data_IF_803927101711
#
_entry.id   IF_803927101711
#
_cell.length_a   1.000
_cell.length_b   1.000
_cell.length_c   1.000
_cell.angle_alpha   90.00
_cell.angle_beta   90.00
_cell.angle_gamma   90.00
#
_symmetry.space_group_name_H-M   'P 1'
#
loop_
_entity.id
_entity.type
_entity.pdbx_description
1 polymer ?
#
# COMPACT_ATOMS: atom_id res chain seq x y z
N UNK A 1 -57.93 -23.20 33.92
CA UNK A 1 -58.33 -21.85 33.64
C UNK A 1 -56.90 -20.84 33.66
N UNK A 2 -57.06 -20.00 32.71
CA UNK A 2 -58.05 -19.69 31.26
C UNK A 2 -57.16 -19.42 29.66
N UNK A 3 -57.15 -19.57 28.72
CA UNK A 3 -56.63 -19.24 27.56
C UNK A 3 -56.61 -18.02 27.40
N UNK A 4 -55.50 -17.41 26.30
CA UNK A 4 -55.61 -15.76 26.13
C UNK A 4 -56.25 -16.36 24.43
N UNK A 5 -57.37 -16.20 23.89
CA UNK A 5 -57.65 -15.79 22.52
C UNK A 5 -56.92 -15.35 21.75
N UNK A 6 -56.90 -15.81 20.03
CA UNK A 6 -56.48 -15.14 19.15
C UNK A 6 -57.74 -14.51 18.76
N UNK A 7 -56.81 -12.85 18.34
CA UNK A 7 -57.46 -12.27 17.54
C UNK A 7 -57.23 -12.14 15.98
N UNK A 8 -58.19 -11.96 14.90
CA UNK A 8 -58.05 -12.12 13.60
C UNK A 8 -56.82 -10.93 13.01
N UNK A 9 -56.05 -11.08 12.14
CA UNK A 9 -55.49 -10.20 10.99
C UNK A 9 -56.94 -9.73 9.91
N UNK A 10 -57.31 -7.95 10.21
CA UNK A 10 -57.71 -7.69 9.34
C UNK A 10 -56.83 -7.14 7.87
N UNK A 11 -57.01 -8.10 7.22
CA UNK A 11 -56.52 -8.12 5.71
C UNK A 11 -57.17 -6.39 4.70
N UNK A 12 -56.38 -5.90 4.69
CA UNK A 12 -56.79 -4.62 3.78
C UNK A 12 -56.94 -4.74 2.24
N UNK A 13 -56.82 -4.60 1.03
CA UNK A 13 -57.00 -4.72 -0.20
C UNK A 13 -56.08 -3.70 -0.82
N UNK A 14 -55.31 -4.18 -1.80
CA UNK A 14 -54.48 -3.48 -2.78
C UNK A 14 -55.57 -3.03 -3.81
N UNK A 15 -55.47 -1.48 -4.08
CA UNK A 15 -55.72 -1.32 -5.66
C UNK A 15 -56.87 -0.20 -5.36
N UNK A 16 -56.38 1.28 -5.41
CA UNK A 16 -56.94 2.26 -6.35
C UNK A 16 -56.04 3.14 -6.84
N UNK A 17 -55.94 3.37 -7.83
CA UNK A 17 -55.25 4.56 -8.66
C UNK A 17 -55.60 5.91 -8.11
N UNK A 18 -54.54 6.67 -8.15
CA UNK A 18 -54.82 7.71 -7.91
C UNK A 18 -55.49 8.77 -8.80
N UNK A 19 -56.70 9.75 -8.84
CA UNK A 19 -57.15 10.73 -9.61
C UNK A 19 -56.21 11.42 -10.25
N UNK A 20 -55.75 11.80 -11.56
CA UNK A 20 -54.86 12.72 -11.72
C UNK A 20 -55.41 13.96 -11.93
N UNK A 21 -55.80 14.95 -11.70
CA UNK A 21 -56.11 16.28 -11.37
C UNK A 21 -55.10 17.06 -12.43
N UNK A 22 -56.30 17.98 -13.21
CA UNK A 22 -56.33 18.49 -14.95
C UNK A 22 -55.10 19.81 -14.52
N UNK A 23 -54.57 19.95 -15.59
CA UNK A 23 -53.78 21.26 -15.53
C UNK A 23 -54.33 21.90 -16.11
N UNK A 24 -54.02 23.36 -15.63
CA UNK A 24 -54.70 24.89 -16.26
C UNK A 24 -55.69 25.36 -15.68
N UNK A 25 -55.02 26.02 -14.63
CA UNK A 25 -55.81 27.98 -14.42
C UNK A 25 -54.63 28.55 -13.86
N UNK A 26 -54.60 29.86 -14.65
CA UNK A 26 -53.38 30.75 -14.40
C UNK A 26 -53.97 31.52 -12.76
N UNK A 27 -52.96 31.73 -12.05
CA UNK A 27 -53.26 32.33 -10.75
C UNK A 27 -53.43 33.87 -10.95
N UNK A 28 -54.17 34.37 -10.22
CA UNK A 28 -54.12 36.14 -10.01
C UNK A 28 -53.42 36.54 -9.63
N UNK A 29 -52.26 37.65 -9.80
CA UNK A 29 -51.17 37.90 -9.17
C UNK A 29 -51.75 39.08 -8.38
N UNK A 30 -51.38 39.13 -6.92
CA UNK A 30 -51.56 39.39 -6.00
C UNK A 30 -50.28 41.13 -5.53
N UNK A 31 -50.60 42.17 -4.94
CA UNK A 31 -49.68 42.98 -5.64
C UNK A 31 -48.53 42.65 -4.34
N UNK A 32 -47.27 42.88 -4.64
CA UNK A 32 -46.31 43.35 -3.73
C UNK A 32 -46.56 43.80 -2.22
N UNK A 33 -46.94 43.20 -1.31
CA UNK A 33 -46.71 43.63 0.48
C UNK A 33 -45.11 43.26 0.75
N UNK A 34 -45.13 44.84 1.26
CA UNK A 34 -43.44 44.49 1.96
C UNK A 34 -42.85 43.83 2.17
N UNK A 35 -41.52 43.68 1.20
CA UNK A 35 -40.15 42.85 1.76
C UNK A 35 -40.13 42.56 3.04
N UNK A 36 -40.10 41.56 3.69
CA UNK A 36 -39.39 40.25 4.62
C UNK A 36 -38.07 40.95 5.31
N UNK A 37 -37.97 41.65 6.31
CA UNK A 37 -36.21 41.58 6.42
C UNK A 37 -35.68 39.88 6.08
N UNK A 38 -35.12 40.38 4.79
CA UNK A 38 -33.64 38.94 4.52
C UNK A 38 -33.15 38.79 5.93
N UNK A 39 -32.99 38.35 7.20
CA UNK A 39 -31.77 38.05 7.78
C UNK A 39 -30.59 37.81 6.95
N UNK A 40 -29.72 38.71 6.87
CA UNK A 40 -28.35 38.87 6.34
C UNK A 40 -27.77 37.43 6.28
N UNK A 41 -27.88 36.67 5.23
CA UNK A 41 -27.13 35.46 4.69
C UNK A 41 -25.64 35.79 5.58
N UNK A 42 -25.34 34.78 6.51
CA UNK A 42 -24.42 34.66 7.14
C UNK A 42 -23.00 34.88 6.19
N UNK A 43 -22.62 35.66 6.11
CA UNK A 43 -21.14 35.95 5.27
C UNK A 43 -20.43 34.70 5.55
N UNK A 44 -20.09 34.16 4.77
CA UNK A 44 -19.23 33.03 4.89
C UNK A 44 -17.94 33.42 5.49
N UNK A 45 -17.42 32.58 6.30
CA UNK A 45 -16.19 32.62 7.32
C UNK A 45 -15.34 32.68 5.60
N UNK A 46 -14.55 33.88 5.90
CA UNK A 46 -13.24 33.48 4.93
C UNK A 46 -12.07 32.43 5.17
N UNK A 47 -12.53 31.73 4.87
CA UNK A 47 -11.00 30.69 4.94
C UNK A 47 -10.16 31.82 4.75
N UNK A 48 -8.79 30.94 5.41
CA UNK A 48 -8.08 31.14 5.43
C UNK A 48 -7.16 30.61 4.24
N UNK A 49 -7.04 31.82 2.70
CA UNK A 49 -6.44 30.85 1.75
C UNK A 49 -5.15 31.19 1.66
N UNK A 50 -4.22 30.33 1.97
CA UNK A 50 -2.55 30.37 2.00
C UNK A 50 -2.81 30.30 0.10
N UNK A 51 -2.11 31.43 -0.31
CA UNK A 51 -0.88 31.02 -1.74
C UNK A 51 -1.95 32.12 -3.07
N UNK A 52 -1.22 32.78 -4.20
CA UNK A 52 -0.27 33.04 -4.27
C UNK A 52 -0.11 34.61 -5.24
N UNK A 53 0.66 35.19 -5.18
CA UNK A 53 1.47 36.04 -6.33
C UNK A 53 0.67 36.79 -7.13
N UNK A 54 0.76 37.81 -7.05
CA UNK A 54 0.72 39.15 -8.47
C UNK A 54 1.36 40.36 -7.90
N UNK A 55 2.45 40.47 -8.63
CA UNK A 55 3.62 41.57 -9.33
C UNK A 55 2.44 42.48 -9.70
N UNK A 56 2.61 43.54 -8.76
CA UNK A 56 2.61 44.96 -9.71
C UNK A 56 3.31 46.24 -8.46
N UNK A 57 4.32 46.80 -9.41
CA UNK A 57 5.29 47.27 -8.63
C UNK A 57 4.95 49.04 -8.13
N UNK A 58 6.08 49.60 -7.12
CA UNK A 58 6.60 50.30 -6.88
C UNK A 58 6.17 51.34 -5.78
N UNK A 59 6.81 51.11 -4.43
CA UNK A 59 6.55 51.76 -3.09
C UNK A 59 7.43 51.24 -2.05
N UNK A 60 8.76 51.70 -2.13
CA UNK A 60 9.23 51.20 -0.62
C UNK A 60 9.22 51.78 -0.06
N UNK A 61 7.86 52.26 0.57
CA UNK A 61 7.25 52.94 1.70
C UNK A 61 8.71 53.09 3.12
N UNK A 62 9.79 53.66 3.28
CA UNK A 62 10.53 53.55 4.69
C UNK A 62 9.41 53.01 5.44
N UNK A 63 8.97 52.25 6.17
CA UNK A 63 8.33 52.27 7.46
C UNK A 63 9.15 53.10 8.47
N UNK A 64 8.73 54.09 8.99
CA UNK A 64 9.56 54.90 9.86
C UNK A 64 9.75 54.28 11.36
N UNK A 65 10.60 54.47 11.96
CA UNK A 65 10.67 53.64 13.18
C UNK A 65 9.98 54.50 14.18
N UNK A 66 9.38 55.88 13.84
CA UNK A 66 7.75 55.88 14.21
C UNK A 66 6.08 55.20 14.47
N UNK A 67 6.43 54.39 13.15
CA UNK A 67 5.08 54.15 12.65
C UNK A 67 5.40 52.62 13.29
N UNK A 68 6.39 51.81 13.24
CA UNK A 68 6.38 50.45 14.13
C UNK A 68 6.23 50.56 15.53
N UNK A 69 6.91 52.20 15.85
CA UNK A 69 6.38 51.91 17.50
C UNK A 69 5.10 52.43 17.76
N UNK A 70 4.11 52.91 17.32
CA UNK A 70 2.77 53.08 17.25
C UNK A 70 1.99 52.04 17.11
N UNK A 71 2.14 51.00 15.87
CA UNK A 71 2.07 49.75 15.73
C UNK A 71 2.13 49.10 16.93
N UNK A 72 3.47 49.04 17.45
CA UNK A 72 3.87 47.80 18.83
C UNK A 72 3.23 48.56 20.12
N UNK A 73 2.66 49.60 20.18
CA UNK A 73 1.61 50.57 21.00
C UNK A 73 0.61 50.21 21.22
N UNK A 74 -0.18 50.25 20.29
CA UNK A 74 -1.65 49.93 19.77
C UNK A 74 -1.53 48.29 20.04
N UNK A 75 -0.91 47.29 19.88
CA UNK A 75 -0.97 45.61 20.12
C UNK A 75 -0.66 45.72 21.91
N UNK A 76 0.23 46.54 22.31
CA UNK A 76 0.39 46.24 24.00
C UNK A 76 -0.86 47.06 24.71
N UNK A 77 -1.43 48.12 24.45
CA UNK A 77 -2.54 48.38 25.09
C UNK A 77 -3.80 47.46 24.20
N UNK A 78 -4.29 46.71 23.35
CA UNK A 78 -4.54 45.96 23.14
C UNK A 78 -4.77 44.65 23.57
N UNK A 79 -3.78 43.97 24.17
CA UNK A 79 -3.02 42.88 24.69
C UNK A 79 -3.44 43.20 26.25
N UNK A 80 -2.97 44.28 26.70
CA UNK A 80 -3.43 44.55 28.43
C UNK A 80 -4.97 44.43 28.35
N UNK A 81 -5.95 44.84 27.63
CA UNK A 81 -7.24 44.52 26.94
C UNK A 81 -7.88 43.26 27.37
N UNK A 82 -7.26 42.56 26.49
CA UNK A 82 -7.88 41.05 26.29
C UNK A 82 -7.43 40.20 27.50
N UNK A 83 -6.12 40.67 27.82
CA UNK A 83 -5.84 40.18 29.54
C UNK A 83 -6.00 40.66 30.49
N UNK A 84 -7.03 41.50 30.65
CA UNK A 84 -6.89 42.37 31.86
C UNK A 84 -7.17 41.75 33.14
N UNK A 85 -6.95 40.19 33.38
CA UNK A 85 -6.32 39.71 34.96
C UNK A 85 -4.94 38.93 34.52
N UNK A 86 -4.39 38.99 33.24
CA UNK A 86 -3.42 37.83 33.66
C UNK A 86 -2.04 38.39 33.02
N UNK A 87 -1.01 38.16 33.66
CA UNK A 87 0.61 38.94 33.01
C UNK A 87 0.45 38.74 31.12
N UNK A 88 0.83 39.84 30.71
CA UNK A 88 0.61 39.31 29.07
C UNK A 88 1.87 38.73 28.71
N UNK A 89 2.02 37.56 28.02
CA UNK A 89 2.83 36.19 27.52
C UNK A 89 4.18 37.36 26.95
N UNK A 90 5.12 37.16 27.54
CA UNK A 90 6.53 37.81 26.21
C UNK A 90 6.24 37.21 25.28
N UNK A 91 6.23 38.03 24.12
CA UNK A 91 6.08 37.70 22.54
C UNK A 91 7.70 38.42 22.21
N UNK A 92 8.09 37.60 21.02
CA UNK A 92 9.32 37.62 20.26
C UNK A 92 8.77 39.07 19.72
N UNK A 93 9.58 40.18 19.39
CA UNK A 93 8.99 41.47 18.62
C UNK A 93 10.37 41.56 17.52
N UNK A 94 9.75 40.49 16.71
CA UNK A 94 10.09 40.47 15.30
C UNK A 94 9.25 40.51 14.23
N UNK A 95 9.58 41.54 13.62
CA UNK A 95 8.62 42.32 12.67
C UNK A 95 7.19 41.35 11.88
N UNK A 96 7.82 40.31 11.72
CA UNK A 96 6.35 39.29 11.43
C UNK A 96 5.96 38.99 11.89
N UNK A 97 6.34 39.12 13.95
CA UNK A 97 5.65 38.94 14.93
C UNK A 97 4.30 40.29 15.08
N UNK A 98 4.91 41.25 14.95
CA UNK A 98 4.60 42.72 15.05
C UNK A 98 3.17 43.00 14.08
N UNK A 99 3.58 42.23 12.44
CA UNK A 99 2.42 42.56 11.55
C UNK A 99 1.47 41.56 11.80
N UNK A 100 1.50 40.51 12.41
CA UNK A 100 0.40 39.42 12.94
C UNK A 100 0.01 39.99 13.76
N UNK A 101 0.40 40.10 14.40
CA UNK A 101 -0.48 40.83 15.93
C UNK A 101 -0.89 42.18 15.72
N UNK A 102 -0.58 42.97 14.64
CA UNK A 102 -1.35 44.15 14.00
C UNK A 102 -2.29 43.63 13.50
N UNK A 103 -2.68 42.88 11.95
CA UNK A 103 -3.13 42.16 11.96
C UNK A 103 -4.41 41.78 12.51
N UNK A 104 -4.17 41.52 13.45
CA UNK A 104 -5.30 40.57 14.67
C UNK A 104 -6.18 41.32 15.24
N UNK A 105 -5.22 42.69 15.43
CA UNK A 105 -5.49 43.60 16.43
C UNK A 105 -7.10 44.58 15.68
N UNK A 106 -6.60 45.03 14.14
CA UNK A 106 -7.51 45.15 13.41
C UNK A 106 -8.73 44.57 13.20
N UNK A 107 -8.55 43.26 12.88
CA UNK A 107 -9.36 42.11 12.95
C UNK A 107 -10.64 42.02 14.01
N UNK A 108 -9.95 42.13 15.42
CA UNK A 108 -10.65 42.27 16.63
C UNK A 108 -11.47 43.35 16.70
N UNK A 109 -10.88 44.54 16.70
CA UNK A 109 -11.51 45.86 16.15
C UNK A 109 -12.37 45.74 15.41
N UNK A 110 -12.22 45.14 13.98
CA UNK A 110 -13.44 45.49 13.42
C UNK A 110 -14.75 44.53 13.82
N UNK A 111 -14.20 43.79 14.11
CA UNK A 111 -15.11 42.52 14.78
C UNK A 111 -16.29 42.95 16.02
N UNK A 112 -15.10 43.57 16.99
CA UNK A 112 -15.58 44.51 18.45
C UNK A 112 -16.35 45.69 17.78
N UNK A 113 -16.11 46.15 16.42
CA UNK A 113 -17.22 47.66 16.09
C UNK A 113 -18.73 46.96 15.70
N UNK A 114 -18.10 45.60 14.48
CA UNK A 114 -20.01 45.07 14.02
C UNK A 114 -20.63 44.04 15.24
N UNK A 115 -20.04 43.85 16.12
CA UNK A 115 -20.79 43.59 17.49
C UNK A 115 -21.41 44.73 18.54
N UNK A 116 -20.65 45.46 18.32
CA UNK A 116 -21.35 46.89 18.74
C UNK A 116 -22.47 47.43 17.92
N UNK A 117 -22.43 47.43 16.34
CA UNK A 117 -23.48 48.13 15.75
C UNK A 117 -24.23 47.23 15.69
N UNK A 118 -24.23 45.95 15.81
CA UNK A 118 -25.31 44.66 16.35
C UNK A 118 -26.28 44.94 17.69
N UNK A 119 -25.34 45.36 18.54
CA UNK A 119 -25.59 45.46 19.58
C UNK A 119 -26.69 46.95 19.86
N UNK A 120 -26.00 48.06 19.19
CA UNK A 120 -27.40 49.02 19.40
C UNK A 120 -28.29 49.04 18.63
N UNK A 121 -28.05 48.40 17.20
CA UNK A 121 -29.51 48.06 16.62
C UNK A 121 -30.84 47.25 16.89
N UNK A 122 -30.41 46.25 17.64
CA UNK A 122 -31.28 45.48 18.59
C UNK A 122 -31.61 46.19 20.00
N UNK A 123 -30.78 47.20 20.24
CA UNK A 123 -31.63 48.29 21.64
C UNK A 123 -32.41 49.18 21.03
N UNK A 124 -32.19 49.56 19.92
CA UNK A 124 -33.48 50.28 19.07
C UNK A 124 -34.47 49.89 18.76
N UNK A 125 -33.90 48.40 17.72
CA UNK A 125 -35.31 47.78 17.55
C UNK A 125 -35.97 47.57 19.00
N UNK A 126 -35.81 47.21 20.38
CA UNK A 126 -35.97 46.78 21.62
C UNK A 126 -36.85 47.77 21.71
N UNK A 127 -36.29 48.96 21.63
CA UNK A 127 -37.49 50.33 22.36
C UNK A 127 -38.63 50.86 21.25
N UNK A 128 -38.01 50.70 20.05
CA UNK A 128 -39.20 50.61 18.92
C UNK A 128 -40.91 49.91 19.59
N UNK A 129 -39.86 48.09 19.84
CA UNK A 129 -41.25 47.37 19.50
C UNK A 129 -41.93 47.44 21.16
N UNK A 130 -41.15 48.33 22.38
CA UNK A 130 -42.29 48.42 23.56
C UNK A 130 -42.89 49.85 23.69
N UNK A 131 -42.40 50.69 21.99
CA UNK A 131 -43.23 51.59 22.31
C UNK A 131 -44.50 51.79 21.29
N UNK A 132 -44.32 50.45 20.38
CA UNK A 132 -45.42 50.19 20.13
C UNK A 132 -46.31 49.32 20.40
N UNK A 133 -45.96 48.64 21.59
CA UNK A 133 -46.62 47.70 22.55
C UNK A 133 -47.06 48.64 23.30
N UNK A 134 -46.56 50.19 23.60
CA UNK A 134 -47.23 51.09 24.48
C UNK A 134 -48.19 51.63 23.86
N UNK A 135 -48.38 52.01 22.30
CA UNK A 135 -49.21 52.41 21.90
C UNK A 135 -50.43 51.45 21.30
N UNK A 136 -50.31 50.76 20.71
CA UNK A 136 -51.22 49.31 20.68
C UNK A 136 -51.89 49.02 22.21
N UNK A 137 -51.75 49.32 23.21
CA UNK A 137 -52.37 49.01 24.31
C UNK A 137 -53.07 50.02 24.95
N UNK A 138 -52.59 51.69 24.54
CA UNK A 138 -53.59 52.37 24.63
C UNK A 138 -54.70 52.81 23.60
N UNK A 139 -54.39 52.42 22.08
CA UNK A 139 -55.59 52.49 21.59
C UNK A 139 -56.64 51.01 21.96
N UNK A 140 -55.94 49.69 22.31
CA UNK A 140 -57.26 49.11 22.69
C UNK A 140 -57.98 49.27 24.15
N UNK A 141 -57.02 50.04 25.22
CA UNK A 141 -57.40 50.41 26.19
C UNK A 141 -58.66 51.59 26.54
N UNK A 142 -58.07 52.73 25.54
CA UNK A 142 -58.87 53.94 25.40
C UNK A 142 -60.07 53.74 23.64
N UNK A 143 -59.75 53.25 23.08
CA UNK A 143 -60.80 53.24 21.95
C UNK A 143 -61.82 52.37 22.14
N UNK A 144 -61.33 50.79 22.40
CA UNK A 144 -62.01 49.85 22.04
C UNK A 144 -62.15 49.53 23.81
N UNK A 145 -62.03 49.91 24.42
CA UNK A 145 -62.49 49.76 26.20
C UNK A 145 -62.05 47.96 26.33
N UNK A 146 -60.89 47.60 25.87
CA UNK A 146 -60.60 46.07 25.72
C UNK A 146 -59.86 45.82 26.76
N UNK A 147 -59.84 46.05 27.93
CA UNK A 147 -58.73 45.37 28.62
C UNK A 147 -58.53 44.03 28.40
N UNK A 148 -57.20 43.38 28.93
CA UNK A 148 -56.99 41.95 29.42
C UNK A 148 -57.82 41.43 30.39
N UNK A 149 -58.39 42.02 31.17
CA UNK A 149 -59.28 41.83 32.47
C UNK A 149 -61.15 41.63 31.98
N UNK A 150 -61.15 41.69 30.56
CA UNK A 150 -62.61 41.47 30.33
C UNK A 150 -62.09 40.34 29.74
N UNK A 151 -61.34 39.32 29.63
CA UNK A 151 -61.09 37.96 29.01
C UNK A 151 -61.75 37.10 29.85
N UNK A 152 -62.28 35.93 29.75
CA UNK A 152 -62.28 34.83 30.88
C UNK A 152 -61.11 34.25 30.87
N UNK A 153 -60.96 33.70 31.97
CA UNK A 153 -59.78 32.67 32.63
C UNK A 153 -59.38 32.17 31.27
N UNK A 154 -60.68 31.25 30.82
CA UNK A 154 -60.17 30.23 29.87
C UNK A 154 -59.22 31.14 27.98
N UNK A 155 -60.30 32.52 28.15
CA UNK A 155 -59.45 33.25 26.84
C UNK A 155 -58.01 33.82 27.14
N UNK A 156 -58.01 34.18 27.97
CA UNK A 156 -56.59 34.26 28.90
C UNK A 156 -55.59 33.61 28.64
N UNK A 157 -55.95 32.21 28.83
CA UNK A 157 -54.51 30.94 28.97
C UNK A 157 -54.87 30.71 26.89
N UNK A 158 -55.63 30.48 26.56
CA UNK A 158 -55.83 30.29 25.07
C UNK A 158 -55.18 30.94 24.26
N UNK A 159 -55.32 32.46 24.35
CA UNK A 159 -54.19 34.06 23.83
C UNK A 159 -52.71 33.64 24.48
N UNK A 160 -52.64 33.54 25.62
CA UNK A 160 -51.31 33.03 25.86
C UNK A 160 -50.32 31.75 25.48
N UNK A 161 -51.79 30.79 25.03
CA UNK A 161 -50.54 29.74 24.60
C UNK A 161 -50.41 29.73 23.26
N UNK A 162 -51.46 30.90 22.77
CA UNK A 162 -50.97 31.25 21.05
C UNK A 162 -49.54 31.96 20.89
N UNK A 163 -49.57 33.33 22.00
CA UNK A 163 -48.36 33.79 21.58
C UNK A 163 -47.36 33.35 22.05
N UNK A 164 -47.35 32.64 22.92
CA UNK A 164 -46.08 30.97 23.41
C UNK A 164 -45.66 30.58 22.19
N UNK A 165 -46.62 29.86 21.70
CA UNK A 165 -46.59 29.02 20.04
C UNK A 165 -46.23 30.09 19.41
N UNK A 166 -46.19 31.43 18.93
CA UNK A 166 -45.76 31.80 18.31
C UNK A 166 -44.61 32.34 18.44
N UNK A 167 -44.14 32.45 19.97
CA UNK A 167 -42.07 32.83 19.83
C UNK A 167 -41.63 31.55 20.23
N UNK A 168 -41.98 30.50 20.08
CA UNK A 168 -41.31 29.09 20.27
C UNK A 168 -41.76 28.80 18.34
N UNK A 169 -42.42 29.08 17.49
CA UNK A 169 -42.33 29.05 16.31
C UNK A 169 -41.46 30.67 15.33
N UNK A 170 -40.98 31.46 16.05
CA UNK A 170 -40.34 32.86 15.76
C UNK A 170 -41.23 33.57 14.64
N UNK A 171 -42.79 33.40 14.85
CA UNK A 171 -43.33 33.67 13.53
C UNK A 171 -44.14 35.48 14.36
N UNK A 172 -43.97 36.46 13.05
CA UNK A 172 -44.14 37.66 13.73
C UNK A 172 -45.31 38.21 14.06
N UNK A 173 -46.88 37.69 13.30
CA UNK A 173 -47.62 37.56 12.83
C UNK A 173 -48.47 36.32 13.53
N UNK A 174 -49.87 36.34 14.04
CA UNK A 174 -50.75 35.40 14.60
C UNK A 174 -51.55 35.05 13.90
N UNK A 175 -51.42 34.66 12.34
CA UNK A 175 -52.24 34.67 10.98
C UNK A 175 -52.10 32.91 11.18
N UNK A 176 -53.09 32.55 10.85
CA UNK A 176 -53.13 30.72 10.78
C UNK A 176 -51.98 30.45 9.39
N UNK A 177 -52.17 31.39 8.61
CA UNK A 177 -50.80 30.76 7.31
C UNK A 177 -49.51 30.96 7.74
N UNK A 178 -49.26 32.07 8.42
CA UNK A 178 -47.90 32.36 8.86
C UNK A 178 -47.56 30.93 9.92
N UNK A 179 -48.35 30.68 10.90
CA UNK A 179 -47.99 29.18 11.85
C UNK A 179 -48.10 28.17 11.00
N UNK A 180 -48.85 27.72 10.11
CA UNK A 180 -49.09 26.78 9.09
C UNK A 180 -47.60 26.61 8.63
N UNK A 181 -47.09 27.67 7.65
CA UNK A 181 -45.57 27.91 6.73
C UNK A 181 -44.53 27.62 8.16
N UNK A 182 -44.39 28.24 9.30
CA UNK A 182 -43.47 28.03 9.99
C UNK A 182 -43.34 26.57 10.91
N UNK A 183 -44.56 25.87 10.85
CA UNK A 183 -44.74 24.36 11.52
C UNK A 183 -44.29 23.27 10.23
N UNK A 184 -44.73 23.49 8.97
CA UNK A 184 -44.37 22.61 8.11
C UNK A 184 -43.00 23.05 7.61
N UNK A 185 -42.03 24.20 7.43
CA UNK A 185 -40.92 24.84 7.38
C UNK A 185 -40.09 23.54 8.85
N UNK A 186 -40.25 23.65 9.72
CA UNK A 186 -39.81 22.89 11.12
C UNK A 186 -39.98 21.07 10.72
N UNK A 187 -40.70 21.12 10.56
CA UNK A 187 -41.37 19.70 10.28
C UNK A 187 -40.44 19.30 9.31
N UNK A 188 -40.07 19.42 8.12
CA UNK A 188 -39.12 19.29 7.24
C UNK A 188 -37.51 18.91 7.64
N UNK A 189 -37.75 20.37 8.08
CA UNK A 189 -36.05 20.18 9.10
C UNK A 189 -35.95 19.06 9.65
N UNK A 190 -36.93 19.10 10.41
CA UNK A 190 -37.17 17.55 11.28
C UNK A 190 -36.60 16.28 10.41
N UNK A 191 -37.47 16.11 9.68
CA UNK A 191 -37.26 15.29 9.07
C UNK A 191 -35.52 15.17 8.27
N UNK A 192 -35.34 16.32 7.48
CA UNK A 192 -34.02 16.32 6.75
C UNK A 192 -33.11 15.75 7.60
N UNK A 193 -33.05 16.24 9.07
CA UNK A 193 -32.51 15.92 10.07
C UNK A 193 -32.28 14.72 10.70
N UNK A 194 -33.34 14.15 10.78
CA UNK A 194 -33.35 12.71 10.97
C UNK A 194 -32.95 11.78 10.12
N UNK A 195 -33.17 12.02 8.59
CA UNK A 195 -32.60 11.32 7.80
C UNK A 195 -31.33 11.37 7.64
N UNK A 196 -30.47 12.34 7.48
CA UNK A 196 -29.18 12.90 7.72
C UNK A 196 -28.70 11.68 8.94
N UNK A 197 -29.23 11.90 10.33
CA UNK A 197 -28.53 11.13 11.33
C UNK A 197 -28.98 9.49 11.17
N UNK A 198 -29.91 9.25 10.58
CA UNK A 198 -29.50 7.40 9.55
C UNK A 198 -28.66 7.91 9.13
N UNK A 199 -28.12 8.48 8.15
CA UNK A 199 -26.89 8.37 7.28
C UNK A 199 -25.90 8.12 8.21
N UNK A 200 -25.59 8.77 8.92
CA UNK A 200 -24.62 9.09 9.81
C UNK A 200 -24.37 7.61 10.63
N UNK A 201 -25.58 7.26 11.41
CA UNK A 201 -25.79 5.63 11.88
C UNK A 201 -25.18 5.02 11.22
N UNK A 202 -25.14 4.81 9.47
CA UNK A 202 -25.13 4.21 8.87
C UNK A 202 -23.46 3.91 8.45
N UNK A 203 -22.78 4.83 8.20
CA UNK A 203 -21.31 4.85 7.88
C UNK A 203 -20.79 5.23 9.38
N UNK A 204 -21.14 5.51 10.58
CA UNK A 204 -20.72 5.13 11.79
C UNK A 204 -20.55 3.03 11.79
N UNK A 205 -22.01 2.56 11.43
CA UNK A 205 -21.69 0.83 11.67
C UNK A 205 -21.00 0.56 10.41
N UNK A 206 -20.53 1.09 9.43
CA UNK A 206 -20.00 0.77 8.15
C UNK A 206 -18.12 0.93 8.64
N UNK A 207 -17.72 2.14 9.44
CA UNK A 207 -16.46 2.77 9.80
C UNK A 207 -16.38 1.19 10.60
N UNK A 208 -17.45 1.64 11.77
CA UNK A 208 -17.26 -0.05 12.97
C UNK A 208 -16.75 -0.84 12.60
N UNK A 209 -17.70 -1.75 11.51
CA UNK A 209 -16.65 -3.04 10.34
C UNK A 209 -15.46 -2.63 10.10
N UNK A 210 -15.85 -2.49 9.31
CA UNK A 210 -14.27 -1.53 8.77
C UNK A 210 -13.05 -1.70 9.88
N UNK A 211 -13.10 -0.97 10.75
CA UNK A 211 -12.29 -1.43 12.37
C UNK A 211 -11.79 -2.82 12.61
N UNK A 212 -13.01 -2.91 12.83
CA UNK A 212 -12.73 -4.36 13.33
C UNK A 212 -12.32 -5.53 12.48
N UNK A 213 -12.19 -5.32 11.09
CA UNK A 213 -11.61 -6.10 10.41
C UNK A 213 -10.23 -5.82 9.82
N UNK A 214 -9.81 -4.48 9.54
CA UNK A 214 -8.19 -4.39 10.32
C UNK A 214 -7.60 -4.65 11.08
N UNK A 215 -8.26 -4.33 12.63
CA UNK A 215 -7.62 -4.77 14.03
C UNK A 215 -7.46 -6.17 14.11
N UNK A 216 -8.37 -7.21 13.34
CA UNK A 216 -8.00 -8.90 13.39
C UNK A 216 -7.06 -8.91 12.26
N UNK A 217 -6.75 -8.51 11.31
CA UNK A 217 -6.01 -8.08 10.08
C UNK A 217 -3.98 -8.23 11.16
N UNK A 218 -4.29 -7.08 11.58
CA UNK A 218 -3.19 -6.54 12.61
C UNK A 218 -2.71 -7.65 13.22
N UNK A 219 -3.69 -7.92 14.14
CA UNK A 219 -3.36 -9.24 15.10
C UNK A 219 -2.76 -10.46 14.35
N UNK A 220 -3.35 -10.56 13.00
CA UNK A 220 -2.85 -11.49 12.07
C UNK A 220 -1.23 -11.35 11.72
N UNK A 221 -1.10 -9.95 11.43
CA UNK A 221 -0.07 -9.59 10.58
C UNK A 221 1.23 -9.78 11.88
N UNK A 222 1.12 -9.72 12.93
CA UNK A 222 1.84 -9.34 14.25
C UNK A 222 2.01 -11.16 14.91
N UNK A 223 1.05 -11.93 14.64
CA UNK A 223 1.88 -13.23 15.23
C UNK A 223 2.49 -14.07 13.91
N UNK A 224 2.16 -13.08 12.64
CA UNK A 224 2.91 -13.85 11.58
C UNK A 224 4.75 -13.43 11.64
N UNK A 225 4.70 -12.19 12.23
CA UNK A 225 5.98 -11.18 12.07
C UNK A 225 6.84 -12.13 13.61
N UNK A 226 6.14 -12.75 14.83
CA UNK A 226 6.94 -13.28 15.35
C UNK A 226 7.17 -14.97 15.32
N UNK A 227 5.99 -15.67 14.00
CA UNK A 227 6.97 -16.51 13.42
C UNK A 227 8.08 -16.35 12.81
N UNK A 228 8.24 -14.83 11.67
CA UNK A 228 9.01 -14.76 10.74
C UNK A 228 10.60 -14.38 11.69
N UNK A 229 10.22 -13.73 12.60
CA UNK A 229 11.49 -13.77 13.84
C UNK A 229 11.93 -14.68 14.01
N UNK A 230 10.92 -15.68 14.82
CA UNK A 230 11.97 -17.11 15.05
C UNK A 230 12.32 -18.09 13.98
N UNK A 231 11.73 -18.10 12.90
CA UNK A 231 12.72 -18.24 11.94
C UNK A 231 13.53 -17.88 11.29
N UNK A 232 13.52 -16.71 11.54
CA UNK A 232 14.71 -15.47 11.27
C UNK A 232 16.20 -16.15 12.04
N UNK A 233 16.04 -16.40 13.04
CA UNK A 233 16.62 -16.48 14.53
C UNK A 233 17.43 -18.20 14.19
N UNK A 234 16.60 -19.35 13.79
CA UNK A 234 16.86 -20.11 13.75
C UNK A 234 18.18 -20.32 12.27
N UNK A 235 17.59 -19.32 11.13
CA UNK A 235 18.86 -19.65 9.75
C UNK A 235 19.65 -18.71 10.06
N UNK A 236 20.08 -17.52 11.45
CA UNK A 236 21.23 -16.95 11.52
C UNK A 236 22.10 -17.99 12.30
N UNK A 237 21.53 -19.02 12.93
CA UNK A 237 21.80 -19.72 14.21
C UNK A 237 23.04 -20.89 12.91
N UNK A 238 21.52 -21.43 12.10
CA UNK A 238 22.23 -22.12 11.00
C UNK A 238 23.25 -21.83 10.05
N UNK A 239 23.26 -20.97 9.58
CA UNK A 239 24.21 -19.46 8.72
C UNK A 239 25.58 -19.65 9.51
N UNK A 240 25.52 -19.24 11.15
CA UNK A 240 27.05 -19.08 11.65
C UNK A 240 27.44 -20.30 11.56
N UNK A 241 26.94 -21.51 11.67
CA UNK A 241 27.23 -22.55 12.19
C UNK A 241 27.99 -23.35 10.55
N UNK A 242 27.30 -22.77 9.57
CA UNK A 242 28.03 -23.75 8.23
C UNK A 242 29.14 -21.88 8.21
N UNK A 243 29.35 -21.43 8.31
CA UNK A 243 30.27 -20.33 8.27
C UNK A 243 31.48 -20.78 9.15
N UNK A 244 31.22 -21.30 10.44
CA UNK A 244 32.26 -21.77 11.09
C UNK A 244 32.67 -23.32 10.61
N UNK A 245 31.67 -24.16 10.13
CA UNK A 245 32.42 -25.27 9.33
C UNK A 245 32.98 -25.13 7.80
N UNK A 246 32.95 -24.41 6.93
CA UNK A 246 33.63 -23.45 6.23
C UNK A 246 35.14 -22.83 6.85
N UNK A 247 34.75 -22.15 7.37
CA UNK A 247 36.60 -21.50 8.54
C UNK A 247 37.28 -23.05 8.87
N UNK A 248 36.46 -23.58 9.51
CA UNK A 248 37.31 -25.24 9.57
C UNK A 248 38.03 -25.56 8.65
N UNK A 249 36.67 -26.23 7.29
CA UNK A 249 37.34 -26.68 6.09
C UNK A 249 38.74 -26.20 5.50
N UNK A 250 38.68 -24.48 5.28
CA UNK A 250 39.65 -23.87 4.78
C UNK A 250 41.12 -24.09 5.58
N UNK A 251 40.98 -24.25 6.69
CA UNK A 251 41.92 -24.28 7.81
C UNK A 251 42.45 -25.23 7.72
N UNK A 252 41.75 -26.89 7.69
CA UNK A 252 42.29 -28.25 7.25
C UNK A 252 42.52 -28.30 6.09
N UNK A 253 41.96 -28.02 5.04
CA UNK A 253 43.07 -27.24 3.44
C UNK A 253 44.09 -27.04 3.51
N UNK A 254 44.17 -26.15 4.39
CA UNK A 254 45.36 -25.08 4.32
C UNK A 254 46.54 -26.05 5.04
N UNK A 255 46.54 -26.77 6.01
CA UNK A 255 47.47 -27.76 6.44
C UNK A 255 47.91 -29.17 5.97
N UNK A 256 46.24 -29.56 5.32
CA UNK A 256 46.77 -30.61 4.22
C UNK A 256 47.40 -29.91 2.82
N UNK A 257 48.07 -28.79 2.57
CA UNK A 257 48.57 -28.14 1.50
C UNK A 257 49.92 -28.63 1.99
N UNK A 258 50.31 -27.98 3.39
CA UNK A 258 51.84 -28.04 3.88
C UNK A 258 52.08 -29.44 4.16
N UNK A 259 51.44 -30.35 4.49
CA UNK A 259 51.67 -31.79 4.64
C UNK A 259 52.24 -32.37 3.33
N UNK A 260 51.38 -31.86 2.17
CA UNK A 260 51.69 -32.50 0.74
C UNK A 260 52.99 -32.12 0.52
N UNK A 261 52.89 -30.73 0.37
CA UNK A 261 54.65 -29.89 -0.01
C UNK A 261 55.62 -30.61 0.97
N UNK A 262 55.53 -31.14 2.31
CA UNK A 262 56.72 -31.81 3.42
C UNK A 262 57.09 -33.03 2.54
N UNK A 263 55.79 -33.96 2.06
CA UNK A 263 56.00 -34.87 2.05
C UNK A 263 56.47 -35.31 0.09
N UNK A 264 56.14 -34.17 -0.48
CA UNK A 264 56.97 -33.51 -1.89
C UNK A 264 58.42 -34.10 -1.50
N UNK A 265 59.13 -32.63 -0.69
CA UNK A 265 60.31 -32.35 -0.22
C UNK A 265 61.26 -33.82 0.59
N UNK A 266 60.20 -33.77 0.96
CA UNK A 266 60.86 -35.75 1.84
C UNK A 266 60.58 -36.54 0.23
N UNK A 267 60.06 -36.85 -0.46
CA UNK A 267 60.04 -38.02 -1.46
C UNK A 267 61.61 -37.44 -2.64
N UNK A 268 61.52 -35.91 -2.90
CA UNK A 268 62.59 -35.67 -3.51
C UNK A 268 63.88 -35.41 -2.94
N UNK A 269 64.10 -35.27 -1.27
CA UNK A 269 65.19 -36.01 -0.83
C UNK A 269 65.32 -37.15 -0.85
N UNK A 270 64.71 -37.98 -0.66
CA UNK A 270 64.44 -39.40 -0.74
C UNK A 270 65.35 -40.14 -2.28
N UNK A 271 65.59 -38.88 -3.27
CA UNK A 271 65.80 -38.95 -4.80
C UNK A 271 64.89 -39.97 -5.64
N UNK A 272 63.55 -40.22 -5.32
CA UNK A 272 62.59 -39.94 -6.10
C UNK A 272 62.99 -39.15 -7.33
N UNK A 273 63.14 -39.38 -8.39
CA UNK A 273 63.08 -38.45 -9.61
C UNK A 273 62.06 -38.68 -10.57
N UNK A 274 61.24 -38.07 -11.30
CA UNK A 274 60.17 -38.04 -12.62
C UNK A 274 60.32 -39.40 -13.16
N UNK A 275 61.81 -39.59 -13.75
CA UNK A 275 62.11 -40.77 -14.40
C UNK A 275 61.84 -41.91 -13.78
N UNK A 276 61.55 -42.24 -12.34
CA UNK A 276 61.42 -43.47 -11.53
C UNK A 276 59.80 -43.48 -11.05
N UNK A 277 59.04 -42.32 -11.75
CA UNK A 277 57.55 -43.01 -11.17
C UNK A 277 56.95 -43.88 -12.10
N UNK A 278 55.94 -44.02 -11.72
CA UNK A 278 55.31 -45.55 -12.66
C UNK A 278 54.92 -45.13 -14.26
N UNK A 279 54.45 -43.89 -14.66
CA UNK A 279 54.05 -43.59 -15.92
C UNK A 279 55.70 -43.86 -17.27
N UNK A 280 56.58 -43.73 -16.18
CA UNK A 280 57.73 -43.06 -17.12
C UNK A 280 58.20 -44.67 -16.78
N UNK A 281 58.44 -45.43 -16.05
CA UNK A 281 58.44 -47.12 -16.30
C UNK A 281 57.77 -47.67 -16.96
N UNK A 282 56.59 -47.29 -16.59
CA UNK A 282 55.09 -48.09 -18.06
C UNK A 282 55.84 -47.66 -19.48
N UNK A 283 56.24 -46.80 -19.64
CA UNK A 283 56.65 -46.19 -20.94
C UNK A 283 58.08 -47.14 -21.37
N UNK A 284 58.77 -47.16 -20.50
CA UNK A 284 60.12 -47.59 -20.94
C UNK A 284 60.13 -49.16 -20.74
N UNK A 285 59.45 -49.91 -20.41
CA UNK A 285 58.55 -51.14 -20.27
C UNK A 285 58.44 -51.48 -21.79
N UNK A 286 57.00 -50.41 -22.06
CA UNK A 286 56.43 -50.36 -23.23
C UNK A 286 57.59 -50.78 -24.64
N UNK A 287 58.48 -49.00 -24.43
CA UNK A 287 59.50 -49.32 -25.28
C UNK A 287 60.61 -50.86 -25.64
N UNK A 288 60.88 -51.03 -24.13
CA UNK A 288 62.06 -52.29 -24.06
C UNK A 288 60.80 -53.54 -24.58
N UNK A 289 59.50 -53.97 -24.45
CA UNK A 289 58.97 -55.02 -24.96
C UNK A 289 58.97 -54.63 -26.62
N UNK A 290 58.80 -53.35 -27.35
CA UNK A 290 58.74 -53.27 -28.49
C UNK A 290 59.81 -53.42 -28.88
N UNK A 291 61.14 -52.97 -28.80
CA UNK A 291 62.81 -53.85 -28.93
C UNK A 291 62.82 -54.71 -28.72
N UNK A 292 62.33 -55.68 -27.92
CA UNK A 292 62.18 -57.20 -27.47
C UNK A 292 61.48 -58.01 -28.79
N UNK A 293 60.29 -57.37 -28.74
CA UNK A 293 59.55 -58.10 -30.20
C UNK A 293 60.62 -57.94 -31.72
N UNK A 294 61.22 -56.60 -31.55
CA UNK A 294 62.10 -56.62 -32.72
C UNK A 294 62.96 -57.34 -32.58
N UNK A 295 64.33 -57.59 -31.28
CA UNK A 295 64.85 -58.52 -31.59
C UNK A 295 64.78 -59.52 -31.72
N UNK A 296 63.17 -60.34 -30.71
CA UNK A 296 63.38 -61.60 -31.18
C UNK A 296 62.45 -62.21 -33.02
N UNK A 297 62.44 -61.19 -33.62
CA UNK A 297 62.20 -61.19 -34.59
C UNK A 297 63.29 -60.95 -36.03
N UNK A 298 63.99 -60.14 -35.18
CA UNK A 298 65.64 -60.38 -36.31
C UNK A 298 66.18 -61.46 -35.96
N UNK A 299 65.98 -62.37 -34.55
CA UNK A 299 66.97 -63.58 -34.37
C UNK A 299 66.09 -64.72 -34.60
N UNK A 300 64.99 -64.54 -35.30
CA UNK A 300 64.27 -65.16 -36.32
C UNK A 300 65.03 -65.33 -37.67
N UNK A 301 64.47 -63.97 -38.23
CA UNK A 301 65.38 -63.82 -39.70
C UNK A 301 66.99 -64.28 -39.56
N UNK A 302 67.57 -64.22 -38.58
CA UNK A 302 68.79 -64.77 -38.21
C UNK A 302 69.14 -66.15 -38.24
N UNK A 303 68.50 -66.86 -37.76
CA UNK A 303 68.74 -68.63 -37.95
C UNK A 303 67.87 -69.07 -38.54
N UNK A 304 66.98 -68.54 -39.66
CA UNK A 304 66.65 -68.57 -40.99
C UNK A 304 67.85 -68.94 -41.67
N UNK A 305 68.63 -67.84 -41.69
CA UNK A 305 69.88 -67.87 -42.26
C UNK A 305 71.10 -68.62 -41.89
N UNK A 306 70.99 -69.24 -40.51
CA UNK A 306 72.04 -70.05 -40.42
C UNK A 306 71.97 -71.43 -40.27
N UNK A 307 71.23 -71.67 -40.95
CA UNK A 307 70.77 -72.93 -41.57
C UNK A 307 71.51 -72.94 -42.82
N UNK A 308 71.69 -71.98 -43.64
CA UNK A 308 72.20 -71.72 -45.01
C UNK A 308 73.87 -72.48 -44.91
N UNK A 309 74.33 -72.99 -46.16
CA UNK A 309 75.83 -73.19 -45.77
C UNK A 309 76.28 -71.64 -46.33
N UNK A 310 77.74 -71.45 -45.88
CA UNK A 310 78.32 -69.86 -46.03
C UNK A 310 78.38 -69.58 -47.42
N UNK A 311 78.97 -70.65 -48.11
CA UNK A 311 78.94 -70.21 -49.80
C UNK A 311 77.54 -70.15 -50.66
N UNK A 312 77.34 -68.82 -51.74
CA UNK A 312 76.70 -68.52 -52.12
C UNK A 312 76.01 -69.32 -52.91
N UNK A 313 77.05 -70.01 -53.75
CA UNK A 313 77.22 -71.30 -54.61
C UNK A 313 76.34 -72.57 -54.13
N UNK A 314 77.09 -72.94 -53.06
CA UNK A 314 76.38 -73.90 -52.24
C UNK A 314 74.77 -73.96 -52.02
N UNK A 315 74.57 -72.56 -51.03
CA UNK A 315 73.62 -72.94 -50.61
C UNK A 315 72.46 -72.19 -51.65
N UNK A 316 72.29 -72.25 -52.75
CA UNK A 316 71.46 -71.97 -53.65
C UNK A 316 71.57 -73.33 -55.03
N UNK A 317 72.17 -74.06 -54.88
CA UNK A 317 72.21 -75.89 -55.02
C UNK A 317 71.02 -76.39 -54.09
N UNK A 318 71.28 -76.12 -52.89
CA UNK A 318 70.90 -76.74 -51.55
C UNK A 318 69.45 -76.44 -51.42
N UNK A 319 69.01 -74.86 -51.76
CA UNK A 319 67.49 -73.97 -52.02
C UNK A 319 66.89 -75.19 -53.33
N UNK A 320 67.67 -75.43 -54.23
CA UNK A 320 67.13 -75.82 -55.92
C UNK A 320 66.84 -77.35 -55.48
N UNK A 321 68.11 -78.22 -54.64
CA UNK A 321 67.67 -79.45 -54.16
C UNK A 321 66.04 -79.76 -53.25
N UNK A 322 66.24 -78.70 -52.11
CA UNK A 322 65.02 -78.57 -50.92
C UNK A 322 64.10 -78.73 -52.11
N UNK A 323 63.83 -77.43 -53.13
CA UNK A 323 62.91 -77.03 -53.69
C UNK A 323 62.10 -78.65 -54.55
N UNK A 324 63.17 -79.69 -55.26
CA UNK A 324 63.04 -80.13 -55.88
C UNK A 324 62.55 -81.57 -54.90
N UNK A 325 62.39 -82.09 -53.86
CA UNK A 325 62.53 -82.28 -52.32
C UNK A 325 60.91 -82.53 -52.32
N UNK A 326 60.57 -81.17 -52.15
CA UNK A 326 59.46 -80.21 -52.03
C UNK A 326 58.62 -80.57 -53.09
N UNK A 327 58.66 -80.25 -54.25
CA UNK A 327 57.78 -80.52 -55.69
C UNK A 327 57.57 -81.85 -55.74
N UNK A 328 58.56 -83.30 -55.13
CA UNK A 328 58.27 -84.08 -55.45
C UNK A 328 57.64 -84.90 -54.20
N UNK A 329 57.34 -84.62 -52.94
CA UNK A 329 56.64 -84.40 -51.99
C UNK A 329 55.14 -84.00 -52.25
N UNK A 330 54.78 -82.90 -52.89
CA UNK A 330 53.93 -82.39 -53.03
C UNK A 330 53.45 -83.15 -54.39
N UNK A 331 53.99 -83.63 -55.30
CA UNK A 331 53.49 -84.64 -56.31
C UNK A 331 53.12 -85.64 -55.62
N UNK A 332 53.46 -86.73 -54.32
CA UNK A 332 53.68 -87.47 -53.80
C UNK A 332 52.09 -87.37 -52.88
N UNK A 333 52.07 -86.20 -52.37
CA UNK A 333 50.58 -85.77 -51.98
C UNK A 333 49.86 -85.75 -52.70
N UNK A 334 49.27 -84.84 -53.69
CA UNK A 334 48.67 -84.64 -54.90
C UNK A 334 48.34 -86.11 -55.16
N UNK A 335 49.15 -87.21 -55.77
CA UNK A 335 48.77 -88.45 -56.24
C UNK A 335 47.98 -89.36 -54.91
N UNK A 336 48.41 -89.07 -53.71
CA UNK A 336 47.88 -90.07 -52.86
C UNK A 336 46.07 -89.49 -52.07
N UNK A 337 45.72 -88.17 -52.89
CA UNK A 337 45.22 -87.17 -52.27
C UNK A 337 44.24 -87.96 -54.16
N UNK A 338 44.41 -87.63 -55.01
CA UNK A 338 44.17 -88.18 -56.41
C UNK A 338 43.64 -89.48 -55.93
N UNK A 339 44.37 -90.95 -55.27
CA UNK A 339 43.65 -91.78 -55.26
C UNK A 339 42.96 -92.30 -54.31
N UNK A 340 42.98 -91.26 -53.43
CA UNK A 340 41.79 -90.84 -51.96
C UNK A 340 40.27 -90.41 -52.63
N UNK A 341 40.29 -89.63 -53.67
CA UNK A 341 39.27 -89.08 -54.47
C UNK A 341 39.08 -90.39 -55.82
N UNK A 342 39.62 -91.03 -55.54
CA UNK A 342 39.28 -92.09 -56.79
C UNK A 342 38.63 -93.52 -55.84
N UNK A 343 39.38 -93.49 -55.06
CA UNK A 343 38.63 -94.40 -54.13
C UNK A 343 37.09 -94.28 -54.16
N UNK A 344 37.11 -92.72 -53.07
CA UNK A 344 35.78 -91.98 -52.98
C UNK A 344 34.53 -92.29 -54.24
N UNK A 345 35.50 -91.98 -55.42
CA UNK A 345 33.87 -92.24 -56.32
C UNK A 345 33.94 -93.57 -56.72
N UNK A 346 34.74 -94.88 -56.42
CA UNK A 346 33.98 -96.07 -56.69
C UNK A 346 33.51 -96.57 -55.57
N UNK A 347 33.60 -96.03 -54.04
CA UNK A 347 32.02 -96.45 -53.42
C UNK A 347 31.08 -95.45 -53.54
N UNK A 348 30.95 -94.77 -54.45
CA UNK A 348 29.50 -94.06 -54.84
C UNK A 348 28.45 -94.44 -56.06
N UNK A 349 28.91 -95.68 -56.78
CA UNK A 349 28.65 -96.70 -57.94
C UNK A 349 27.86 -97.94 -57.16
N UNK A 350 27.82 -97.92 -56.11
CA UNK A 350 26.96 -98.85 -55.05
C UNK A 350 25.82 -98.51 -54.21
#
# INVERSE_FOLDING_TARGET
>A
MAQPALLPALQLPAGRAAPQLPAGRAAPQLPAGRAAPQLPAGRAARTLSAGNAGMEAGGSRRETAAFVREKVQRITSWLKKTFENQPVPEFNVNAQTINLLHMLVEYSEERERDVSFLIEDMKQRAAEYDAEAEYLQSVLTESLDLSPSSLSKEGTAHLKTLVDSAMILEVEDLSLISFFCAMNDRSLELHAAELKNKEMEQELLNSKKKLTATLLLEEQLEKDLEKVKTHLEIEEAKSESRLQNLQFLKDKSEDLRIRIKIAEEKLTTSGLNQSLMHESLVNLSEKLDGMQKEMVHVKRKLDCYLDLPPNLSLARVKVEEAKRELNALEEKFSKKIEMLTHDMLETRRL
#
